data_IF_428631145349
#
_entry.id   IF_428631145349
#
_cell.length_a   1.000
_cell.length_b   1.000
_cell.length_c   1.000
_cell.angle_alpha   90.00
_cell.angle_beta   90.00
_cell.angle_gamma   90.00
#
_symmetry.space_group_name_H-M   'P 1'
#
loop_
_entity.id
_entity.type
_entity.pdbx_description
1 polymer ?
#
# COMPACT_ATOMS: atom_id res chain seq x y z
N UNK A 1 -3.67 5.19 -23.56
CA UNK A 1 -2.79 3.83 -22.81
C UNK A 1 -2.39 4.22 -21.22
N UNK A 2 -3.00 2.76 -20.77
CA UNK A 2 -2.47 3.57 -18.69
C UNK A 2 -1.36 2.82 -18.81
N UNK A 3 -0.52 3.25 -17.67
CA UNK A 3 0.93 2.88 -17.67
C UNK A 3 0.72 1.62 -16.69
N UNK A 4 2.07 0.49 -16.52
CA UNK A 4 1.74 -0.67 -16.12
C UNK A 4 1.06 -0.54 -14.47
N UNK A 5 1.62 0.49 -13.78
CA UNK A 5 1.21 0.77 -12.91
C UNK A 5 0.01 1.67 -12.36
N UNK A 6 -0.09 2.38 -13.48
CA UNK A 6 -1.71 2.75 -13.49
C UNK A 6 -2.56 1.42 -13.89
N UNK A 7 -2.40 0.58 -14.66
CA UNK A 7 -3.15 -0.54 -14.43
C UNK A 7 -3.51 -1.31 -13.09
N UNK A 8 -2.64 -1.33 -12.45
CA UNK A 8 -2.60 -2.37 -10.95
C UNK A 8 -3.66 -1.42 -9.85
N UNK A 9 -3.28 -0.05 -10.03
CA UNK A 9 -3.71 0.81 -9.42
C UNK A 9 -5.54 0.71 -9.43
N UNK A 10 -5.55 1.08 -10.94
CA UNK A 10 -7.14 1.00 -10.80
C UNK A 10 -8.06 -0.18 -10.72
N UNK A 11 -7.28 -1.51 -10.69
CA UNK A 11 -7.29 -2.59 -10.09
C UNK A 11 -7.70 -2.36 -8.49
N UNK A 12 -6.77 -2.02 -8.27
CA UNK A 12 -6.74 -1.76 -6.53
C UNK A 12 -8.48 -1.16 -6.22
N UNK A 13 -8.24 -0.08 -6.80
CA UNK A 13 -9.37 0.77 -6.46
C UNK A 13 -10.54 0.09 -6.70
N UNK A 14 -10.64 -0.65 -7.86
CA UNK A 14 -11.95 -1.47 -8.36
C UNK A 14 -12.12 -2.56 -7.56
N UNK A 15 -11.17 -3.38 -7.19
CA UNK A 15 -11.30 -4.41 -6.16
C UNK A 15 -11.81 -3.81 -4.98
N UNK A 16 -11.05 -2.66 -4.18
CA UNK A 16 -11.79 -2.36 -2.43
C UNK A 16 -12.59 -1.85 -2.67
N UNK A 17 -13.30 -1.26 -3.30
CA UNK A 17 -14.65 -0.73 -3.59
C UNK A 17 -15.71 -1.94 -3.67
N UNK A 18 -15.46 -2.96 -4.39
CA UNK A 18 -16.27 -3.91 -4.64
C UNK A 18 -16.04 -4.92 -3.32
N UNK A 19 -14.98 -4.99 -2.49
CA UNK A 19 -14.73 -6.00 -1.25
C UNK A 19 -15.70 -5.03 -0.21
N UNK A 20 -15.63 -3.49 -0.02
CA UNK A 20 -16.47 -2.87 0.81
C UNK A 20 -17.54 -3.05 0.66
N UNK A 21 -18.18 -2.86 -0.42
CA UNK A 21 -19.91 -3.56 -0.70
C UNK A 21 -20.54 -4.83 -0.57
N UNK A 22 -19.22 -6.09 -0.61
CA UNK A 22 -19.72 -7.90 -0.63
C UNK A 22 -19.71 -7.90 1.26
N UNK A 23 -18.95 -6.92 1.70
CA UNK A 23 -19.06 -7.52 3.33
C UNK A 23 -18.80 -6.18 4.19
N UNK A 24 -18.98 -6.05 5.32
CA UNK A 24 -19.26 -5.03 6.30
C UNK A 24 -17.63 -4.13 6.35
N UNK A 25 -17.88 -3.28 6.01
CA UNK A 25 -16.25 -2.45 5.80
C UNK A 25 -15.30 -2.17 6.79
N UNK A 26 -15.83 -2.35 8.47
CA UNK A 26 -15.70 -2.25 9.61
C UNK A 26 -14.51 -3.26 9.86
N UNK A 27 -14.60 -4.52 8.83
CA UNK A 27 -13.53 -5.68 9.21
C UNK A 27 -12.46 -5.46 8.55
N UNK A 28 -12.03 -4.40 8.14
CA UNK A 28 -10.81 -4.28 7.30
C UNK A 28 -10.35 -3.11 7.11
N UNK A 29 -9.08 -2.73 7.23
CA UNK A 29 -8.23 -1.46 7.64
C UNK A 29 -6.96 -1.63 6.51
N UNK A 30 -7.26 -0.87 5.56
CA UNK A 30 -6.47 -0.66 4.22
C UNK A 30 -5.24 -0.45 4.94
N UNK A 31 -3.74 -0.83 4.43
CA UNK A 31 -2.58 0.04 4.75
C UNK A 31 -1.85 -0.42 3.68
N UNK A 32 -0.43 0.44 3.74
CA UNK A 32 1.01 0.07 2.86
C UNK A 32 0.55 0.91 2.05
N UNK A 33 1.38 0.91 0.27
CA UNK A 33 1.59 1.95 0.00
C UNK A 33 0.10 2.56 -0.45
N UNK A 34 -0.74 1.33 -0.92
CA UNK A 34 -1.98 2.21 -1.32
C UNK A 34 -3.21 2.68 -0.34
N UNK A 35 -2.63 2.98 0.77
CA UNK A 35 -2.96 3.64 1.70
C UNK A 35 -2.56 5.07 1.55
N UNK A 36 -1.05 5.25 1.76
CA UNK A 36 -0.38 6.25 1.14
C UNK A 36 -1.04 6.75 -0.08
N UNK A 37 -0.88 6.36 -0.95
CA UNK A 37 -1.74 6.60 -2.41
C UNK A 37 -2.77 7.34 -2.45
N UNK A 38 -3.84 6.66 -1.65
CA UNK A 38 -5.14 6.95 -1.79
C UNK A 38 -6.12 7.77 -0.52
N UNK A 39 -4.83 8.27 0.39
CA UNK A 39 -4.92 9.12 1.49
C UNK A 39 -4.23 10.25 1.54
N UNK A 40 -3.36 9.69 1.49
CA UNK A 40 -1.64 10.78 2.27
C UNK A 40 -1.16 11.42 0.61
N UNK A 41 -1.99 11.22 -0.54
CA UNK A 41 -1.39 11.66 -2.18
C UNK A 41 0.13 11.38 -2.34
N UNK A 42 0.70 10.24 -1.75
CA UNK A 42 1.47 9.98 -2.19
C UNK A 42 1.86 9.43 -3.87
N UNK A 43 2.78 10.04 -4.16
CA UNK A 43 3.05 10.31 -5.76
C UNK A 43 3.21 8.75 -6.41
N UNK A 44 3.58 7.90 -5.44
CA UNK A 44 3.83 6.55 -5.64
C UNK A 44 3.22 5.64 -5.94
N UNK A 45 2.93 4.67 -7.17
CA UNK A 45 2.01 3.67 -7.02
C UNK A 45 2.71 2.38 -6.16
N UNK A 46 1.54 1.98 -6.14
CA UNK A 46 2.08 0.55 -5.18
C UNK A 46 1.49 -0.94 -6.43
N UNK A 47 2.64 -1.55 -6.47
CA UNK A 47 2.42 -2.69 -6.34
C UNK A 47 1.15 -4.01 -6.67
N UNK A 48 1.15 -3.77 -5.44
CA UNK A 48 0.53 -4.74 -4.19
C UNK A 48 -0.68 -4.07 -3.41
N UNK A 49 -1.98 -4.72 -2.94
CA UNK A 49 -2.60 -3.73 -1.71
C UNK A 49 -2.64 -5.12 -0.64
N UNK A 50 -2.16 -4.06 0.25
CA UNK A 50 -2.44 -4.97 1.95
C UNK A 50 -3.35 -4.43 2.87
N UNK A 51 -4.27 -5.73 3.22
CA UNK A 51 -5.42 -4.95 4.18
C UNK A 51 -5.07 -5.85 5.22
N UNK A 52 -5.36 -4.88 6.74
CA UNK A 52 -5.34 -5.73 7.91
C UNK A 52 -6.95 -6.22 7.75
N UNK A 53 -7.40 -7.33 8.62
CA UNK A 53 -8.70 -7.58 9.09
C UNK A 53 -8.67 -8.01 10.22
N UNK A 54 -9.96 -7.19 10.85
CA UNK A 54 -10.36 -7.34 12.41
C UNK A 54 -11.11 -8.61 12.93
N UNK A 55 -11.73 -9.38 12.14
CA UNK A 55 -12.89 -10.34 12.19
C UNK A 55 -13.06 -10.92 11.06
N UNK A 56 -13.77 -12.40 10.89
CA UNK A 56 -14.12 -13.36 10.23
C UNK A 56 -13.75 -14.33 9.98
N UNK A 57 -13.93 -15.43 9.27
CA UNK A 57 -13.44 -16.61 9.24
C UNK A 57 -12.20 -16.97 7.95
N UNK A 58 -11.31 -17.53 7.80
CA UNK A 58 -10.07 -17.58 6.77
C UNK A 58 -10.94 -18.25 5.27
N UNK A 59 -11.84 -18.78 5.78
CA UNK A 59 -12.90 -19.46 4.44
C UNK A 59 -13.97 -18.27 3.84
N UNK A 60 -14.15 -17.33 5.25
CA UNK A 60 -15.24 -15.97 4.35
C UNK A 60 -14.29 -15.52 3.77
N UNK A 61 -12.96 -14.79 3.71
CA UNK A 61 -12.37 -14.09 3.32
C UNK A 61 -11.64 -14.89 2.24
N UNK A 62 -11.16 -16.11 2.21
CA UNK A 62 -11.00 -16.90 0.64
C UNK A 62 -11.99 -17.08 0.07
N UNK A 63 -13.48 -17.25 0.01
CA UNK A 63 -14.58 -17.07 -0.43
C UNK A 63 -14.88 -15.49 -1.68
N UNK A 64 -14.63 -14.78 -0.32
CA UNK A 64 -15.01 -13.20 -0.96
C UNK A 64 -13.78 -12.96 -2.21
N UNK A 65 -12.76 -13.39 -1.78
CA UNK A 65 -11.64 -12.75 -2.65
C UNK A 65 -11.83 -13.48 -4.18
N UNK A 66 -12.39 -14.69 -4.25
CA UNK A 66 -12.22 -15.46 -5.51
C UNK A 66 -13.25 -14.73 -6.05
N UNK A 67 -14.10 -14.78 -5.02
CA UNK A 67 -15.80 -14.37 -5.92
C UNK A 67 -15.53 -13.23 -6.58
N UNK A 68 -14.65 -12.31 -5.80
CA UNK A 68 -14.46 -10.88 -6.80
C UNK A 68 -13.92 -11.29 -8.27
N UNK A 69 -12.64 -11.49 -8.06
CA UNK A 69 -11.83 -12.21 -9.14
C UNK A 69 -12.36 -13.01 -10.02
N UNK A 70 -13.29 -13.69 -10.13
CA UNK A 70 -13.92 -14.26 -10.88
C UNK A 70 -15.26 -13.75 -10.83
N UNK A 71 -15.67 -12.64 -10.70
CA UNK A 71 -17.22 -12.33 -11.16
C UNK A 71 -16.84 -11.72 -12.60
N UNK A 72 -17.46 -12.24 -13.09
CA UNK A 72 -17.40 -11.09 -14.86
C UNK A 72 -18.15 -9.99 -15.17
N UNK A 73 -18.64 -9.65 -14.16
CA UNK A 73 -19.18 -8.06 -14.10
C UNK A 73 -18.13 -7.60 -13.54
N UNK A 74 -17.31 -7.77 -12.54
CA UNK A 74 -16.32 -7.34 -11.95
C UNK A 74 -15.14 -7.16 -13.12
N UNK A 75 -14.63 -8.03 -13.78
CA UNK A 75 -13.57 -8.30 -14.77
C UNK A 75 -14.01 -7.44 -16.04
N UNK A 76 -15.86 -7.43 -16.77
CA UNK A 76 -15.57 -6.42 -17.60
C UNK A 76 -15.72 -4.72 -17.61
N UNK A 77 -15.78 -4.67 -16.23
CA UNK A 77 -15.97 -3.22 -15.94
C UNK A 77 -14.14 -2.73 -15.74
N UNK A 78 -13.44 -3.64 -15.96
CA UNK A 78 -12.13 -3.17 -16.00
C UNK A 78 -11.29 -2.85 -17.60
N UNK A 79 -11.97 -3.51 -18.48
CA UNK A 79 -11.42 -3.76 -20.08
C UNK A 79 -11.42 -2.14 -20.30
N UNK A 80 -12.21 -1.14 -19.73
CA UNK A 80 -11.92 0.03 -20.34
C UNK A 80 -10.64 0.41 -19.76
N UNK A 81 -9.91 0.00 -18.69
CA UNK A 81 -8.90 0.45 -18.65
C UNK A 81 -7.24 -0.80 -18.87
N UNK A 82 -7.44 -0.96 -20.17
CA UNK A 82 -5.96 -1.62 -20.54
C UNK A 82 -6.07 -3.25 -19.84
N UNK A 83 -7.25 -3.73 -19.09
CA UNK A 83 -7.31 -5.10 -18.57
C UNK A 83 -8.28 -6.19 -19.03
N UNK A 84 -7.82 -6.69 -20.10
CA UNK A 84 -8.07 -7.78 -20.61
C UNK A 84 -9.20 -9.20 -19.69
N UNK A 85 -7.89 -9.29 -19.35
CA UNK A 85 -8.07 -10.42 -18.21
C UNK A 85 -7.88 -10.66 -17.06
N UNK A 86 -8.43 -11.20 -16.36
CA UNK A 86 -7.46 -11.79 -14.78
C UNK A 86 -7.09 -13.10 -14.52
N UNK A 87 -5.65 -13.69 -14.57
CA UNK A 87 -5.31 -14.89 -14.42
C UNK A 87 -5.46 -15.31 -12.95
N UNK A 88 -5.62 -15.84 -12.50
CA UNK A 88 -5.59 -16.20 -10.99
C UNK A 88 -4.75 -17.32 -11.10
N UNK A 89 -3.92 -16.79 -10.22
CA UNK A 89 -2.47 -17.98 -9.91
C UNK A 89 -3.54 -19.21 -9.28
N UNK A 90 -3.27 -20.41 -9.04
CA UNK A 90 -3.84 -21.87 -8.56
C UNK A 90 -3.84 -21.19 -7.07
N UNK A 91 -5.10 -21.32 -6.88
CA UNK A 91 -5.43 -21.40 -5.49
C UNK A 91 -5.14 -22.09 -4.55
N UNK A 92 -4.50 -23.52 -5.03
CA UNK A 92 -3.83 -24.35 -4.15
C UNK A 92 -2.28 -24.19 -3.59
N UNK A 93 -1.17 -23.27 -4.43
CA UNK A 93 -0.31 -22.49 -4.19
C UNK A 93 -0.36 -21.16 -3.21
N UNK A 94 -1.21 -20.72 -3.49
CA UNK A 94 -1.33 -19.54 -2.57
C UNK A 94 -1.42 -19.96 -0.68
N UNK A 95 -0.45 -18.80 -0.73
CA UNK A 95 -0.66 -18.70 0.97
C UNK A 95 -1.87 -18.30 1.72
N UNK A 96 -1.77 -19.36 2.23
CA UNK A 96 -3.67 -19.41 2.81
C UNK A 96 -3.17 -20.08 4.79
N UNK A 97 -2.58 -18.71 5.39
CA UNK A 97 -2.40 -19.42 6.76
C UNK A 97 -3.77 -19.26 7.50
N UNK A 98 -3.90 -19.49 9.03
CA UNK A 98 -4.62 -18.66 9.69
C UNK A 98 -4.63 -17.35 9.71
N UNK A 99 -3.09 -16.31 9.54
CA UNK A 99 -2.69 -15.02 9.72
C UNK A 99 -2.64 -14.09 8.84
N UNK A 100 -2.44 -14.86 7.70
CA UNK A 100 -2.85 -14.72 6.24
C UNK A 100 -2.99 -15.07 4.96
N UNK A 101 -4.02 -14.47 4.21
CA UNK A 101 -4.73 -14.77 2.86
C UNK A 101 -4.15 -14.09 1.83
N UNK A 102 -3.44 -14.62 0.95
CA UNK A 102 -2.76 -14.00 -0.39
C UNK A 102 -3.32 -14.07 -1.51
N UNK A 103 -3.46 -13.47 -2.31
CA UNK A 103 -4.03 -13.73 -3.83
C UNK A 103 -3.25 -13.41 -4.60
N UNK A 104 -2.34 -14.20 -5.19
CA UNK A 104 -1.80 -13.77 -6.07
C UNK A 104 -2.41 -13.85 -7.71
N UNK A 105 -2.36 -12.67 -8.43
CA UNK A 105 -3.15 -12.81 -9.89
C UNK A 105 -1.79 -12.12 -11.07
N UNK A 106 -2.31 -12.16 -12.07
CA UNK A 106 -1.87 -11.49 -13.03
C UNK A 106 -2.73 -10.78 -14.27
N UNK A 107 -2.92 -9.47 -13.86
CA UNK A 107 -3.78 -8.61 -15.12
C UNK A 107 -3.35 -8.72 -16.59
N UNK A 108 -3.96 -9.23 -17.39
CA UNK A 108 -3.91 -9.30 -18.90
C UNK A 108 -4.46 -8.34 -19.91
N UNK A 109 -3.25 -7.25 -19.89
CA UNK A 109 -3.25 -6.75 -20.84
C UNK A 109 -4.36 -6.86 -22.41
N UNK A 110 -4.59 -5.80 -23.11
CA UNK A 110 -5.22 -6.32 -24.38
C UNK A 110 -4.19 -6.66 -25.42
N UNK A 111 -3.04 -6.59 -24.88
CA UNK A 111 -1.18 -7.08 -25.79
C UNK A 111 -1.17 -8.48 -25.71
N UNK A 112 -1.64 -8.57 -24.25
CA UNK A 112 -1.15 -10.01 -23.68
C UNK A 112 -0.10 -9.83 -22.82
N UNK A 113 0.36 -8.89 -22.65
CA UNK A 113 1.06 -8.78 -21.32
C UNK A 113 0.76 -9.26 -19.95
N UNK A 114 1.35 -9.83 -19.05
CA UNK A 114 0.92 -10.22 -17.87
C UNK A 114 1.58 -9.30 -17.04
N UNK A 115 1.10 -8.45 -16.10
CA UNK A 115 1.14 -7.94 -15.03
C UNK A 115 0.84 -8.31 -13.44
N UNK A 116 1.88 -8.70 -12.83
CA UNK A 116 1.94 -9.42 -11.90
C UNK A 116 1.24 -8.59 -10.62
N UNK A 117 0.88 -8.91 -9.50
CA UNK A 117 0.04 -8.12 -8.25
C UNK A 117 -0.44 -9.11 -7.37
N UNK A 118 -0.49 -8.57 -6.16
CA UNK A 118 -1.57 -9.36 -5.18
C UNK A 118 -2.02 -8.15 -3.83
N UNK A 119 -3.39 -9.09 -3.42
CA UNK A 119 -4.23 -8.68 -2.92
C UNK A 119 -3.88 -9.39 -1.18
N UNK A 120 -3.56 -8.87 -0.31
CA UNK A 120 -3.11 -9.24 1.24
C UNK A 120 -3.97 -9.07 1.94
N UNK A 121 -4.49 -10.39 2.77
CA UNK A 121 -5.13 -9.93 3.57
C UNK A 121 -4.32 -10.63 4.94
N UNK A 122 -4.15 -9.43 6.02
CA UNK A 122 -3.44 -10.15 7.63
C UNK A 122 -4.38 -9.92 8.28
N UNK A 123 -4.61 -11.13 9.26
CA UNK A 123 -5.34 -10.88 10.56
C UNK A 123 -4.39 -10.30 11.57
N UNK A 124 -5.32 -8.95 12.03
CA UNK A 124 -4.98 -8.30 13.41
C UNK A 124 -5.91 -8.63 14.53
N UNK A 125 -5.44 -9.47 15.55
CA UNK A 125 -6.33 -9.21 16.90
C UNK A 125 -7.40 -8.04 17.21
N UNK A 126 -6.73 -6.75 17.09
CA UNK A 126 -7.19 -5.70 17.47
C UNK A 126 -6.88 -4.68 16.87
N UNK A 127 -7.29 -3.51 15.87
CA UNK A 127 -6.39 -2.33 16.07
C UNK A 127 -6.86 -1.38 17.40
N UNK A 128 -5.91 -1.11 17.73
CA UNK A 128 -5.74 0.19 18.78
C UNK A 128 -6.42 1.18 18.57
N UNK A 129 -7.33 2.12 19.44
CA UNK A 129 -7.88 2.99 19.35
C UNK A 129 -7.35 4.44 19.21
N UNK A 130 -7.79 4.66 17.52
CA UNK A 130 -6.88 5.80 16.96
C UNK A 130 -5.89 5.37 15.95
N UNK A 131 -5.69 4.28 15.86
CA UNK A 131 -4.72 4.03 14.73
C UNK A 131 -5.67 3.98 13.29
N UNK A 132 -6.98 3.59 12.94
CA UNK A 132 -7.75 3.78 12.21
C UNK A 132 -8.77 4.89 11.71
N UNK A 133 -9.14 5.17 10.57
CA UNK A 133 -10.42 6.44 10.32
C UNK A 133 -10.89 5.44 9.25
N UNK A 134 -11.96 6.52 8.94
CA UNK A 134 -12.71 6.02 7.64
C UNK A 134 -12.82 7.48 7.12
N UNK A 135 -12.54 7.40 5.53
CA UNK A 135 -12.14 8.44 4.76
C UNK A 135 -13.02 8.06 3.43
N UNK A 136 -13.01 9.59 2.71
CA UNK A 136 -13.23 9.05 1.60
C UNK A 136 -11.60 8.82 0.52
N UNK A 137 -11.36 7.97 -0.02
CA UNK A 137 -10.79 7.41 -1.09
C UNK A 137 -10.53 8.88 -2.12
N UNK A 138 -8.81 9.21 -2.19
CA UNK A 138 -8.80 10.67 -2.60
C UNK A 138 -9.74 11.10 -4.05
N UNK A 139 -10.08 11.98 -4.08
CA UNK A 139 -11.29 12.60 -4.86
C UNK A 139 -10.68 12.63 -6.69
N UNK A 140 -9.43 13.25 -6.96
CA UNK A 140 -8.53 12.99 -7.94
C UNK A 140 -8.19 11.61 -8.51
N UNK A 141 -8.04 10.74 -7.65
CA UNK A 141 -7.79 9.19 -7.74
C UNK A 141 -9.30 8.65 -8.29
N UNK A 142 -10.33 8.69 -7.98
CA UNK A 142 -11.74 8.39 -8.02
C UNK A 142 -11.85 8.58 -9.40
N UNK A 143 -11.78 9.90 -9.69
CA UNK A 143 -12.13 10.77 -11.06
C UNK A 143 -11.19 10.68 -12.30
N UNK A 144 -9.88 10.03 -12.19
CA UNK A 144 -9.32 9.40 -13.26
C UNK A 144 -9.65 8.30 -13.81
N UNK A 145 -10.70 7.28 -12.68
CA UNK A 145 -10.92 6.06 -12.82
C UNK A 145 -12.60 6.12 -13.20
N UNK A 146 -13.05 7.84 -13.28
CA UNK A 146 -14.29 7.37 -13.80
C UNK A 146 -15.35 6.96 -12.59
N UNK A 147 -15.00 6.71 -11.47
CA UNK A 147 -16.06 6.51 -10.61
C UNK A 147 -15.81 7.99 -9.60
N UNK A 148 -17.33 7.59 -8.97
CA UNK A 148 -17.18 8.01 -7.34
C UNK A 148 -16.24 7.60 -6.28
N UNK A 149 -15.33 8.75 -5.41
CA UNK A 149 -15.16 8.23 -4.02
C UNK A 149 -15.66 7.75 -3.27
N UNK A 150 -15.11 6.75 -2.48
CA UNK A 150 -16.04 6.02 -2.14
C UNK A 150 -15.24 5.94 0.38
N UNK A 151 -16.01 5.72 1.10
CA UNK A 151 -15.25 5.22 2.06
C UNK A 151 -15.03 4.25 2.12
N UNK A 152 -13.67 4.00 2.98
CA UNK A 152 -12.78 3.36 3.28
C UNK A 152 -12.12 3.48 4.64
N UNK A 153 -12.20 2.11 5.48
CA UNK A 153 -11.37 2.09 6.45
C UNK A 153 -10.03 2.44 6.18
N UNK A 154 -9.09 2.67 7.04
CA UNK A 154 -7.54 3.09 6.57
C UNK A 154 -6.63 3.43 7.58
N UNK A 155 -5.29 2.89 7.89
CA UNK A 155 -4.67 3.74 8.87
C UNK A 155 -4.42 5.01 8.92
N UNK A 156 -4.07 5.56 10.36
CA UNK A 156 -4.16 7.65 10.11
C UNK A 156 -2.64 7.18 10.18
N UNK A 157 -2.27 8.76 9.68
CA UNK A 157 -1.20 9.00 9.26
C UNK A 157 0.53 8.75 10.06
N UNK A 158 -0.34 8.68 11.70
CA UNK A 158 0.69 8.29 12.69
C UNK A 158 0.70 6.54 12.94
N UNK A 159 -0.03 6.10 12.25
CA UNK A 159 -0.29 4.97 12.63
C UNK A 159 0.38 3.97 11.71
N UNK A 160 0.51 4.53 10.04
CA UNK A 160 1.54 4.35 8.87
C UNK A 160 3.22 4.65 9.17
N UNK A 161 3.04 6.10 9.78
CA UNK A 161 4.84 6.21 10.04
C UNK A 161 5.17 5.21 11.28
N UNK A 162 4.57 4.68 12.22
CA UNK A 162 5.23 3.39 12.88
C UNK A 162 5.03 2.13 12.12
N UNK A 163 3.84 2.02 11.54
CA UNK A 163 4.50 0.55 10.44
C UNK A 163 5.49 0.80 9.87
N UNK A 164 6.05 2.20 9.04
CA UNK A 164 7.06 2.04 8.18
C UNK A 164 8.25 1.85 9.08
N UNK A 165 8.44 2.69 10.07
CA UNK A 165 9.57 2.58 11.10
C UNK A 165 9.83 1.31 11.20
N UNK A 166 8.89 0.59 11.65
CA UNK A 166 9.01 -1.17 11.98
C UNK A 166 9.51 -1.69 10.68
N UNK A 167 8.96 -1.57 9.52
CA UNK A 167 9.05 -2.20 8.21
C UNK A 167 10.56 -1.70 7.78
N UNK A 168 10.97 -0.58 8.20
CA UNK A 168 12.46 -0.20 8.26
C UNK A 168 13.35 -1.14 8.82
N UNK A 169 13.59 -0.88 10.39
CA UNK A 169 13.54 -1.46 11.31
C UNK A 169 14.04 -3.83 11.01
N UNK A 170 12.76 -3.64 10.45
CA UNK A 170 12.38 -5.48 10.21
C UNK A 170 12.36 -6.21 9.33
N UNK A 171 12.54 -5.27 7.99
CA UNK A 171 12.89 -6.45 6.99
C UNK A 171 14.32 -7.52 6.96
N UNK A 172 14.14 -8.11 6.67
CA UNK A 172 15.49 -8.83 6.37
C UNK A 172 16.32 -8.23 4.68
N UNK A 173 15.55 -7.68 4.29
CA UNK A 173 16.19 -6.53 3.19
C UNK A 173 15.50 -5.43 3.25
N UNK A 174 16.17 -4.38 3.64
CA UNK A 174 15.43 -2.98 3.92
C UNK A 174 15.31 -2.49 2.30
N UNK A 175 13.95 -1.72 2.60
CA UNK A 175 13.76 -1.03 1.51
C UNK A 175 13.48 0.28 0.82
N UNK A 176 14.27 0.94 0.48
CA UNK A 176 14.06 2.64 0.37
C UNK A 176 12.91 3.00 -0.40
N UNK A 177 11.81 2.41 -0.46
CA UNK A 177 10.42 2.85 -0.17
C UNK A 177 9.81 3.19 1.02
N UNK A 178 10.19 2.24 2.13
CA UNK A 178 9.93 2.92 3.47
C UNK A 178 9.99 4.14 3.69
N UNK A 179 11.69 4.34 3.07
CA UNK A 179 11.98 5.99 3.74
C UNK A 179 11.39 7.06 3.35
N UNK A 180 10.98 6.44 1.33
CA UNK A 180 10.14 7.56 0.76
C UNK A 180 8.63 7.89 1.46
N UNK A 181 8.34 6.43 1.77
CA UNK A 181 6.81 6.52 2.46
C UNK A 181 6.89 7.43 3.70
N UNK A 182 7.79 7.68 4.80
CA UNK A 182 7.97 8.36 6.00
C UNK A 182 8.36 9.84 5.35
N UNK A 183 9.46 10.03 4.65
CA UNK A 183 9.08 11.25 3.82
C UNK A 183 8.04 11.97 3.48
N UNK A 184 7.17 11.47 2.37
CA UNK A 184 5.31 11.75 2.46
C UNK A 184 4.77 11.92 3.54
N UNK A 185 4.92 11.14 4.43
CA UNK A 185 4.38 11.17 5.86
C UNK A 185 5.00 12.37 6.10
N UNK A 186 5.86 12.45 6.80
CA UNK A 186 6.43 13.58 7.76
C UNK A 186 6.03 15.04 6.80
N UNK A 187 6.41 15.35 5.30
CA UNK A 187 5.84 16.28 5.02
C UNK A 187 4.30 16.72 4.85
N UNK A 188 3.39 15.95 4.95
CA UNK A 188 2.24 15.67 4.73
C UNK A 188 1.76 15.89 6.68
N UNK A 189 2.45 16.21 7.58
CA UNK A 189 2.55 17.10 9.09
C UNK A 189 2.23 16.02 10.36
N UNK A 190 2.54 13.98 9.61
CA UNK A 190 2.45 13.22 10.35
C UNK A 190 4.19 12.80 11.03
N UNK A 191 3.63 12.69 12.23
CA UNK A 191 5.14 12.44 12.91
C UNK A 191 4.95 11.17 13.28
N UNK A 192 5.69 11.21 14.66
CA UNK A 192 6.00 9.72 15.40
C UNK A 192 5.93 10.19 16.49
N UNK A 193 4.09 9.98 16.97
CA UNK A 193 4.00 10.53 18.27
C UNK A 193 4.47 9.75 20.08
N UNK A 194 4.63 10.66 20.96
CA UNK A 194 4.66 9.83 22.28
C UNK A 194 4.11 8.69 22.44
N UNK A 195 2.56 8.38 21.88
CA UNK A 195 2.37 7.03 22.18
C UNK A 195 2.49 6.40 20.48
N UNK A 196 3.15 6.54 19.30
CA UNK A 196 3.36 6.32 18.46
C UNK A 196 5.23 5.67 18.64
N UNK A 197 5.50 6.11 19.39
CA UNK A 197 7.15 5.71 20.11
C UNK A 197 6.60 4.53 20.73
N UNK A 198 5.82 4.44 21.97
CA UNK A 198 6.03 3.42 22.87
C UNK A 198 5.12 2.21 22.20
N UNK A 199 5.20 2.49 21.28
CA UNK A 199 4.63 1.09 20.32
C UNK A 199 5.38 0.28 19.34
N UNK A 200 6.71 0.96 19.63
CA UNK A 200 8.08 0.38 18.64
C UNK A 200 8.76 -0.46 19.96
N UNK A 201 9.39 -1.14 19.08
CA UNK A 201 9.96 -2.30 20.49
C UNK A 201 11.11 -1.59 20.85
N UNK A 202 11.80 -2.36 21.74
CA UNK A 202 13.32 -1.61 22.17
C UNK A 202 14.23 -1.63 21.46
N UNK A 203 14.68 -0.71 20.72
CA UNK A 203 16.13 -0.83 19.44
C UNK A 203 15.61 -0.45 18.24
N UNK A 204 14.32 -0.63 18.16
CA UNK A 204 13.47 -0.69 16.67
C UNK A 204 13.74 0.96 16.24
N UNK A 205 13.75 1.79 16.78
CA UNK A 205 14.18 3.44 16.26
C UNK A 205 15.55 3.31 15.88
N UNK A 206 16.59 2.81 16.69
CA UNK A 206 17.72 3.32 16.53
C UNK A 206 18.39 1.97 15.57
N UNK A 207 17.93 1.09 15.61
CA UNK A 207 17.47 0.07 14.15
C UNK A 207 17.46 0.35 12.51
N UNK A 208 16.22 1.15 12.95
CA UNK A 208 15.26 2.20 11.30
C UNK A 208 16.64 2.75 10.88
N UNK A 209 17.09 3.67 12.08
CA UNK A 209 18.31 4.77 11.61
C UNK A 209 19.68 4.21 11.08
N UNK A 210 19.95 3.42 11.38
CA UNK A 210 21.20 2.45 10.78
C UNK A 210 20.95 2.39 9.47
N UNK A 211 19.28 1.32 9.51
CA UNK A 211 19.29 0.70 8.22
C UNK A 211 18.92 1.81 7.11
N UNK A 212 18.47 3.19 7.39
CA UNK A 212 17.92 3.98 6.59
C UNK A 212 19.38 4.86 5.96
N UNK A 213 20.78 4.55 6.91
CA UNK A 213 21.95 5.58 7.04
C UNK A 213 22.57 4.53 5.67
N UNK A 214 22.07 3.01 5.54
CA UNK A 214 22.86 1.74 4.73
C UNK A 214 21.86 2.41 3.25
N UNK A 215 21.11 2.49 2.77
CA UNK A 215 20.24 2.41 1.97
C UNK A 215 21.15 3.50 0.76
N UNK A 216 21.06 3.47 -0.46
CA UNK A 216 21.97 3.49 -1.30
C UNK A 216 20.83 4.45 -2.44
N UNK A 217 21.32 4.90 -3.30
CA UNK A 217 20.68 6.20 -4.77
C UNK A 217 20.02 4.84 -5.62
N UNK A 218 20.49 3.54 -5.98
CA UNK A 218 20.42 2.59 -6.87
C UNK A 218 19.19 2.17 -6.54
N UNK A 219 18.86 1.46 -4.92
CA UNK A 219 17.79 0.99 -4.52
C UNK A 219 16.88 1.84 -4.38
N UNK A 220 16.98 2.85 -4.26
CA UNK A 220 16.21 4.22 -4.31
C UNK A 220 15.38 4.70 -5.54
N UNK A 221 15.97 4.66 -6.74
CA UNK A 221 15.82 4.91 -8.05
C UNK A 221 15.02 2.94 -8.78
N UNK A 222 15.60 2.11 -8.40
CA UNK A 222 14.38 1.44 -8.67
C UNK A 222 13.06 0.61 -8.00
N UNK A 223 13.70 1.04 -6.75
CA UNK A 223 11.92 0.94 -5.41
C UNK A 223 11.01 2.18 -5.68
N UNK A 224 11.27 2.88 -6.03
CA UNK A 224 10.70 4.59 -6.05
C UNK A 224 10.75 5.09 -7.39
N UNK A 225 11.81 5.82 -7.75
CA UNK A 225 11.92 5.87 -9.21
C UNK A 225 10.89 6.25 -10.27
N UNK A 226 10.68 4.47 -10.42
CA UNK A 226 10.55 3.31 -11.25
C UNK A 226 8.55 3.90 -11.17
N UNK A 227 8.25 3.40 -9.86
CA UNK A 227 6.35 3.79 -9.42
C UNK A 227 6.25 5.33 -9.38
N UNK A 228 7.07 6.17 -9.40
CA UNK A 228 6.26 7.58 -9.62
C UNK A 228 5.53 8.20 -10.68
N UNK A 229 4.62 8.64 -10.44
CA UNK A 229 3.90 9.23 -11.21
C UNK A 229 4.41 10.70 -12.36
N UNK A 230 4.66 10.32 -13.55
CA UNK A 230 5.39 11.26 -14.45
C UNK A 230 5.67 12.51 -14.40
N UNK A 231 5.03 12.71 -13.52
CA UNK A 231 4.91 15.04 -12.68
C UNK A 231 5.89 14.73 -11.93
N UNK A 232 5.95 13.67 -11.03
CA UNK A 232 6.68 13.68 -9.53
C UNK A 232 8.08 13.30 -9.72
N UNK A 233 8.80 13.27 -11.19
CA UNK A 233 9.72 12.51 -11.22
C UNK A 233 10.96 13.57 -11.57
N UNK A 234 10.21 14.65 -12.00
CA UNK A 234 11.02 16.08 -11.71
C UNK A 234 11.37 16.50 -10.15
N UNK A 235 10.35 16.34 -8.95
CA UNK A 235 10.61 16.59 -8.24
C UNK A 235 11.46 15.56 -7.66
N UNK A 236 10.96 14.02 -7.38
CA UNK A 236 11.58 13.29 -6.40
C UNK A 236 12.83 11.89 -7.86
N UNK A 237 13.13 11.96 -8.91
CA UNK A 237 13.84 11.45 -9.66
C UNK A 237 15.13 11.34 -9.67
N UNK A 238 16.20 12.65 -8.66
CA UNK A 238 17.42 12.58 -8.56
C UNK A 238 18.03 12.24 -7.75
N UNK A 239 19.34 11.78 -7.69
CA UNK A 239 20.24 11.77 -6.25
C UNK A 239 20.08 12.64 -5.32
N UNK A 240 19.93 14.01 -5.45
CA UNK A 240 19.72 15.43 -4.53
C UNK A 240 18.26 15.03 -4.08
N UNK A 241 17.68 14.60 -4.36
CA UNK A 241 16.32 14.52 -4.44
C UNK A 241 16.09 13.73 -3.12
N UNK A 242 16.65 12.01 -3.61
CA UNK A 242 16.94 10.91 -2.38
C UNK A 242 17.76 11.77 -1.18
N UNK A 243 18.67 12.19 -1.34
CA UNK A 243 19.68 12.67 0.03
C UNK A 243 18.88 13.84 0.88
N UNK A 244 17.99 14.74 -0.15
CA UNK A 244 17.35 15.53 0.83
C UNK A 244 16.02 14.59 1.60
N UNK A 245 15.36 13.51 0.97
CA UNK A 245 14.53 13.10 1.82
C UNK A 245 14.77 11.88 2.66
N UNK A 246 16.38 11.13 2.66
CA UNK A 246 16.74 10.81 3.61
C UNK A 246 17.14 11.86 4.77
N UNK A 247 18.15 12.95 4.28
CA UNK A 247 18.14 13.52 5.55
C UNK A 247 16.90 14.56 6.64
N UNK A 248 15.61 14.35 5.47
CA UNK A 248 14.59 14.52 6.24
C UNK A 248 14.01 13.83 7.03
N UNK A 249 14.05 12.64 6.86
CA UNK A 249 13.80 11.41 7.53
C UNK A 249 14.72 10.87 8.81
N UNK A 250 15.99 10.89 8.85
CA UNK A 250 17.01 11.52 9.36
C UNK A 250 16.42 12.18 10.57
N UNK A 251 16.28 13.48 10.67
CA UNK A 251 16.34 14.78 11.43
C UNK A 251 15.06 14.58 12.30
N UNK A 252 13.78 13.83 11.50
CA UNK A 252 12.66 13.80 12.16
C UNK A 252 12.82 12.23 13.74
N UNK A 253 13.31 11.02 12.86
CA UNK A 253 13.81 10.40 13.79
C UNK A 253 14.58 10.66 14.67
N UNK A 254 15.47 11.56 14.76
CA UNK A 254 16.41 11.87 15.70
C UNK A 254 15.99 12.80 16.38
N UNK A 255 14.84 13.38 15.95
CA UNK A 255 13.96 15.04 16.99
C UNK A 255 13.14 13.83 18.08
N UNK A 256 12.38 12.63 17.36
CA UNK A 256 11.50 12.25 18.35
C UNK A 256 12.07 10.38 19.07
N UNK A 257 13.69 10.69 19.26
CA UNK A 257 14.10 9.91 20.21
C UNK A 257 14.36 9.79 21.64
#
# INVERSE_FOLDING_TARGET
MFTDTQIREVFHFYFLDRLLKLSDPGLYILKGGVNLRFFFRSPRYSEDMDIDVLAGSVQTLKKNGYKILNDGAFQRSLRSFDIADIEVNDPAKAKQTETTQRFRFGLITPAGHRLPTKVEFSRRNEASDGESESALVDTEIARSYRRLSFRCPHYTGGAAVVQKVRALAGRPVTQARDVFDLAILFRGGHGLSAAGSQLLADGEHAKAIDCLMGLTWQEYEGQVVEFLEMESREEYGSKNAWNSLQNLVLSQLESDA
#
